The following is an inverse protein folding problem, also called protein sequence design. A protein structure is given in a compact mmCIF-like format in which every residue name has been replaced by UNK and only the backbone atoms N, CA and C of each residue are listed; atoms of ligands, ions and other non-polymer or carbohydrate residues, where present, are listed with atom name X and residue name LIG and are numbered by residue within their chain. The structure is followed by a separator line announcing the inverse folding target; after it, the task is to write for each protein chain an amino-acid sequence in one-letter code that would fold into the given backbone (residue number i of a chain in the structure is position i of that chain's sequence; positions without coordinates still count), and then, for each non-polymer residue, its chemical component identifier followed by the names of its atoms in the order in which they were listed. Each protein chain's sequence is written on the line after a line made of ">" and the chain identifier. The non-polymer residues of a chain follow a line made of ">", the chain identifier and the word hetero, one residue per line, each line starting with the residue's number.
data_IF_438320138159
#
_entry.id   IF_438320138159
#
_cell.length_a   1.000
_cell.length_b   1.000
_cell.length_c   1.000
_cell.angle_alpha   90.00
_cell.angle_beta   90.00
_cell.angle_gamma   90.00
#
_symmetry.space_group_name_H-M   'P 1'
#
loop_
_entity.id
_entity.type
_entity.pdbx_description
1 polymer ?
#
# COMPACT_ATOMS: atom_id res chain seq x y z
N UNK A 1 54.65 -14.20 1.88
CA UNK A 1 55.73 -14.21 0.19
C UNK A 1 55.32 -14.63 -0.93
N UNK A 2 54.82 -13.72 -1.42
CA UNK A 2 55.26 -12.86 -2.43
C UNK A 2 55.31 -13.63 -3.82
N UNK A 3 54.50 -13.30 -5.07
CA UNK A 3 55.81 -13.19 -6.64
C UNK A 3 54.19 -13.18 -6.97
N UNK A 4 53.54 -12.38 -7.76
CA UNK A 4 54.00 -11.28 -8.88
C UNK A 4 54.04 -11.80 -10.40
N UNK A 5 53.26 -11.01 -11.05
CA UNK A 5 53.01 -11.05 -12.17
C UNK A 5 52.74 -9.80 -12.87
N UNK A 6 53.72 -9.06 -13.63
CA UNK A 6 54.06 -8.12 -14.25
C UNK A 6 53.65 -8.64 -15.83
N UNK A 7 52.96 -7.36 -16.12
CA UNK A 7 52.80 -6.66 -17.93
C UNK A 7 52.69 -7.82 -18.96
N UNK A 8 51.98 -7.98 -19.97
CA UNK A 8 52.12 -6.86 -20.90
C UNK A 8 50.77 -6.60 -21.93
N UNK A 9 50.77 -5.26 -21.88
CA UNK A 9 50.32 -4.31 -22.38
C UNK A 9 50.51 -4.82 -24.21
N UNK A 10 49.05 -5.20 -25.29
CA UNK A 10 49.26 -5.17 -26.51
C UNK A 10 48.33 -3.67 -27.39
N UNK A 11 48.90 -2.94 -27.30
CA UNK A 11 48.33 -1.97 -28.14
C UNK A 11 47.78 -2.51 -30.12
N UNK A 12 46.87 -2.28 -30.05
CA UNK A 12 46.17 -1.61 -31.36
C UNK A 12 44.98 -0.95 -31.26
N UNK A 13 46.04 0.80 -32.39
CA UNK A 13 45.20 1.82 -32.27
C UNK A 13 44.29 1.93 -33.41
N UNK A 14 43.20 2.54 -33.49
CA UNK A 14 42.54 3.05 -34.56
C UNK A 14 41.24 3.72 -33.70
N UNK A 15 40.87 5.08 -34.51
CA UNK A 15 39.86 6.12 -33.73
C UNK A 15 38.38 5.52 -33.67
N UNK A 16 37.16 5.84 -32.22
CA UNK A 16 36.29 5.75 -33.09
C UNK A 16 36.15 7.58 -32.18
N UNK A 17 35.58 8.68 -32.61
CA UNK A 17 35.08 9.61 -32.64
C UNK A 17 33.97 9.64 -31.58
N UNK A 18 33.96 9.82 -30.49
CA UNK A 18 33.45 10.40 -29.10
C UNK A 18 32.45 12.05 -29.95
N UNK A 19 31.86 11.91 -30.17
CA UNK A 19 31.04 12.97 -29.97
C UNK A 19 30.99 13.80 -28.59
N UNK A 20 31.92 14.97 -28.26
CA UNK A 20 31.60 15.85 -27.62
C UNK A 20 30.37 16.75 -27.57
N UNK A 21 29.30 15.95 -26.60
CA UNK A 21 28.33 17.19 -26.60
C UNK A 21 28.85 18.32 -25.94
N UNK A 22 28.62 19.32 -26.62
CA UNK A 22 29.33 20.22 -26.18
C UNK A 22 28.58 21.04 -24.72
N UNK A 23 29.67 21.09 -24.15
CA UNK A 23 29.73 22.04 -22.76
C UNK A 23 29.11 23.33 -23.34
N UNK A 24 27.26 23.27 -23.04
CA UNK A 24 27.28 25.00 -22.93
C UNK A 24 28.38 26.26 -22.25
N UNK A 25 28.51 27.06 -23.32
CA UNK A 25 29.44 28.04 -23.21
C UNK A 25 29.78 28.63 -21.67
N UNK A 26 28.55 28.86 -21.32
CA UNK A 26 28.75 29.03 -19.43
C UNK A 26 29.64 28.26 -18.75
N UNK A 27 29.15 27.09 -18.68
CA UNK A 27 29.92 25.67 -17.85
C UNK A 27 31.40 26.32 -18.56
N UNK A 28 31.81 25.94 -19.26
CA UNK A 28 33.09 26.36 -20.10
C UNK A 28 33.47 27.59 -19.21
N UNK A 29 33.15 28.85 -19.65
CA UNK A 29 33.29 29.77 -19.11
C UNK A 29 34.04 29.82 -17.57
N UNK A 30 32.87 28.99 -17.07
CA UNK A 30 33.20 29.39 -15.75
C UNK A 30 34.76 28.56 -14.78
N UNK A 31 34.76 27.46 -15.97
CA UNK A 31 35.85 26.55 -15.90
C UNK A 31 37.21 27.24 -16.19
N UNK A 32 37.30 27.74 -16.36
CA UNK A 32 38.24 29.03 -17.39
C UNK A 32 38.43 30.19 -16.50
N UNK A 33 37.45 30.87 -15.93
CA UNK A 33 37.74 31.99 -14.80
C UNK A 33 38.52 30.76 -13.21
N UNK A 34 37.44 29.77 -13.15
CA UNK A 34 38.49 29.23 -12.17
C UNK A 34 40.01 28.94 -12.00
N UNK A 35 40.21 28.45 -13.10
CA UNK A 35 41.48 27.80 -13.70
C UNK A 35 42.22 29.28 -13.46
N UNK A 36 41.70 30.15 -13.92
CA UNK A 36 42.49 31.74 -14.15
C UNK A 36 42.98 32.32 -12.83
N UNK A 37 41.79 32.01 -11.51
CA UNK A 37 42.13 32.05 -10.46
C UNK A 37 43.24 31.25 -9.45
N UNK A 38 43.71 30.09 -9.40
CA UNK A 38 44.32 29.14 -9.07
C UNK A 38 45.71 29.83 -8.61
N UNK A 39 46.01 31.11 -8.92
CA UNK A 39 47.56 31.21 -9.08
C UNK A 39 47.42 33.10 -8.31
N UNK A 40 46.63 33.56 -8.19
CA UNK A 40 47.16 34.88 -7.96
C UNK A 40 46.41 35.25 -6.35
N UNK A 41 46.62 35.27 -5.20
CA UNK A 41 46.26 35.46 -3.88
C UNK A 41 45.79 37.18 -3.97
N UNK A 42 44.58 37.40 -4.18
CA UNK A 42 43.86 38.83 -4.52
C UNK A 42 42.39 38.59 -3.82
N UNK A 43 41.91 39.22 -2.22
CA UNK A 43 41.23 38.70 -1.61
C UNK A 43 40.12 40.02 -2.08
N UNK A 44 40.49 40.45 -2.86
CA UNK A 44 38.77 40.99 -3.55
C UNK A 44 38.47 40.46 -4.67
N UNK A 45 39.02 39.86 -5.62
CA UNK A 45 38.93 39.11 -6.68
C UNK A 45 38.47 38.19 -6.03
N UNK A 46 38.48 37.28 -5.16
CA UNK A 46 37.93 36.30 -3.87
C UNK A 46 36.07 36.38 -3.83
N UNK A 47 36.33 37.99 -3.13
CA UNK A 47 34.84 38.39 -2.91
C UNK A 47 33.60 38.49 -3.78
N UNK A 48 34.07 38.91 -4.88
CA UNK A 48 33.55 39.14 -6.17
C UNK A 48 33.06 37.78 -6.57
N UNK A 49 33.60 36.83 -7.00
CA UNK A 49 33.61 35.60 -6.96
C UNK A 49 32.86 35.01 -6.44
N UNK A 50 32.53 34.93 -5.04
CA UNK A 50 31.91 34.49 -4.23
C UNK A 50 30.38 35.37 -4.01
N UNK A 51 30.47 36.23 -4.61
CA UNK A 51 29.09 37.43 -4.88
C UNK A 51 28.57 37.09 -6.34
N UNK A 52 29.29 36.35 -7.29
CA UNK A 52 28.53 35.63 -8.40
C UNK A 52 28.26 34.89 -8.43
N UNK A 53 28.75 33.90 -7.57
CA UNK A 53 28.42 32.07 -7.31
C UNK A 53 27.05 32.27 -5.93
N UNK A 54 26.62 33.69 -5.57
CA UNK A 54 25.39 33.69 -4.40
C UNK A 54 24.37 34.13 -5.30
N UNK A 55 24.63 34.97 -6.26
CA UNK A 55 23.68 35.12 -7.16
C UNK A 55 22.95 34.26 -8.15
N UNK A 56 24.00 33.33 -8.80
CA UNK A 56 23.76 32.25 -9.39
C UNK A 56 22.59 30.81 -8.42
N UNK A 57 21.09 30.92 -8.71
CA UNK A 57 20.56 29.61 -8.29
C UNK A 57 20.72 28.56 -8.69
N UNK A 58 21.94 27.83 -8.62
CA UNK A 58 22.50 26.78 -8.99
C UNK A 58 21.12 25.42 -8.61
N UNK A 59 20.22 25.61 -8.33
CA UNK A 59 18.84 24.97 -7.79
C UNK A 59 18.10 24.82 -9.49
N UNK A 60 18.05 26.44 -9.44
CA UNK A 60 17.65 26.81 -10.95
C UNK A 60 18.35 26.56 -11.98
N UNK A 61 19.66 26.25 -11.89
CA UNK A 61 20.41 25.93 -13.04
C UNK A 61 20.23 24.29 -13.39
N UNK A 62 20.25 23.35 -12.05
CA UNK A 62 20.40 22.20 -12.21
C UNK A 62 18.80 21.86 -12.72
N UNK A 63 17.43 22.20 -12.48
CA UNK A 63 16.63 22.11 -12.65
C UNK A 63 16.29 22.80 -14.28
N UNK A 64 17.64 23.32 -15.04
CA UNK A 64 16.78 23.08 -16.28
C UNK A 64 17.37 21.88 -17.44
N UNK A 65 18.45 20.85 -16.66
CA UNK A 65 18.92 19.64 -16.96
C UNK A 65 18.41 18.37 -16.65
N UNK A 66 17.26 18.37 -15.75
CA UNK A 66 16.39 17.18 -15.81
C UNK A 66 15.42 17.46 -16.64
N UNK A 67 15.31 15.38 -17.08
CA UNK A 67 14.37 15.33 -18.05
C UNK A 67 13.01 15.04 -17.54
N UNK A 68 12.23 15.79 -18.78
CA UNK A 68 10.51 16.26 -18.01
C UNK A 68 9.91 15.32 -17.58
N UNK A 69 9.07 15.35 -16.46
CA UNK A 69 8.30 14.04 -15.66
C UNK A 69 7.40 14.03 -16.83
N UNK A 70 7.16 13.25 -17.74
CA UNK A 70 6.73 12.88 -18.92
C UNK A 70 6.71 11.44 -19.14
N UNK A 71 6.16 10.43 -18.54
CA UNK A 71 6.18 9.11 -18.09
C UNK A 71 5.30 8.15 -19.26
N UNK A 72 4.94 7.36 -19.65
CA UNK A 72 4.28 6.84 -20.66
C UNK A 72 3.20 6.12 -19.65
N UNK A 73 1.97 6.24 -20.79
CA UNK A 73 0.44 5.59 -19.95
C UNK A 73 0.15 4.48 -20.27
N UNK A 74 0.92 3.58 -20.90
CA UNK A 74 0.54 2.02 -20.49
C UNK A 74 2.31 1.45 -20.51
N UNK A 75 1.55 0.49 -20.72
CA UNK A 75 2.64 -0.54 -20.16
C UNK A 75 3.70 -1.39 -21.34
N UNK A 76 3.10 -0.95 -22.41
CA UNK A 76 3.76 -1.52 -23.88
C UNK A 76 4.12 0.39 -24.53
N UNK A 77 4.07 1.13 -23.76
CA UNK A 77 4.81 2.77 -24.00
C UNK A 77 5.78 2.34 -23.23
N UNK A 78 5.57 2.03 -22.12
CA UNK A 78 6.88 1.87 -21.10
C UNK A 78 7.47 0.50 -21.26
N UNK A 79 7.32 0.12 -22.49
CA UNK A 79 8.04 -1.28 -22.95
C UNK A 79 8.05 -2.32 -21.45
N UNK A 80 7.33 -2.47 -20.98
CA UNK A 80 6.98 -4.07 -20.56
C UNK A 80 5.66 -4.43 -20.74
N UNK A 81 5.87 -5.43 -20.44
CA UNK A 81 4.55 -6.57 -20.39
C UNK A 81 4.66 -7.80 -19.33
N UNK A 82 3.05 -8.07 -18.84
CA UNK A 82 3.56 -9.44 -17.89
C UNK A 82 3.77 -10.84 -18.68
N UNK A 83 4.50 -11.41 -18.28
CA UNK A 83 5.01 -12.99 -18.81
C UNK A 83 3.45 -13.61 -18.72
N UNK A 84 4.02 -14.97 -19.20
CA UNK A 84 2.95 -16.25 -18.81
C UNK A 84 3.19 -16.43 -17.22
N UNK A 85 4.04 -16.17 -16.37
CA UNK A 85 4.15 -16.06 -15.16
C UNK A 85 3.78 -15.28 -14.47
N UNK A 86 2.92 -14.49 -15.16
CA UNK A 86 2.80 -13.35 -14.30
C UNK A 86 4.11 -12.12 -13.81
N UNK A 87 5.45 -12.49 -14.67
CA UNK A 87 6.09 -11.23 -14.09
C UNK A 87 6.41 -10.41 -15.12
N UNK A 88 6.60 -8.87 -14.55
CA UNK A 88 6.97 -8.00 -15.14
C UNK A 88 8.54 -7.47 -16.09
N UNK A 89 8.15 -7.65 -17.28
CA UNK A 89 9.35 -7.64 -18.30
C UNK A 89 9.57 -6.69 -18.97
N UNK A 90 10.77 -6.49 -19.83
CA UNK A 90 10.93 -5.55 -20.77
C UNK A 90 10.40 -6.53 -22.38
N UNK A 91 9.90 -5.64 -22.89
CA UNK A 91 9.17 -6.38 -23.90
C UNK A 91 10.28 -6.95 -24.89
N UNK A 92 11.11 -6.31 -25.19
CA UNK A 92 12.57 -6.76 -26.34
C UNK A 92 13.56 -7.95 -25.50
N UNK A 93 14.10 -7.26 -24.22
CA UNK A 93 14.80 -8.01 -23.65
C UNK A 93 14.30 -8.74 -22.76
N UNK A 94 13.57 -9.25 -22.36
CA UNK A 94 13.01 -9.93 -20.99
C UNK A 94 13.62 -9.64 -19.66
N UNK A 95 14.36 -8.57 -19.58
CA UNK A 95 14.55 -8.15 -18.14
C UNK A 95 13.85 -7.88 -17.38
N UNK A 96 14.09 -7.46 -15.66
CA UNK A 96 13.29 -7.08 -15.14
C UNK A 96 13.28 -5.67 -14.93
N UNK A 97 12.51 -5.15 -14.38
CA UNK A 97 12.07 -4.10 -14.06
C UNK A 97 13.20 -3.40 -13.07
N UNK A 98 14.01 -2.04 -13.88
CA UNK A 98 15.05 -1.55 -12.88
C UNK A 98 15.19 -0.10 -12.53
N UNK A 99 15.22 0.02 -11.06
CA UNK A 99 14.60 0.92 -10.32
C UNK A 99 15.25 2.44 -10.51
N UNK A 100 17.00 2.20 -10.44
CA UNK A 100 17.60 2.95 -10.87
C UNK A 100 18.03 3.42 -12.10
N UNK A 101 17.09 3.56 -13.05
CA UNK A 101 17.58 4.07 -14.67
C UNK A 101 18.08 4.96 -15.31
N UNK A 102 18.53 5.69 -14.20
CA UNK A 102 19.57 6.76 -14.32
C UNK A 102 20.00 7.00 -12.52
N UNK A 103 21.73 7.06 -13.13
CA UNK A 103 22.19 6.37 -11.72
C UNK A 103 21.94 8.14 -11.02
N UNK A 104 22.05 8.90 -11.42
CA UNK A 104 21.95 10.27 -10.44
C UNK A 104 20.94 10.72 -10.94
N UNK A 105 20.03 10.63 -10.71
CA UNK A 105 18.54 10.80 -11.10
C UNK A 105 17.92 10.48 -10.56
N UNK A 106 17.64 10.52 -9.20
CA UNK A 106 16.83 9.61 -7.83
C UNK A 106 15.48 10.11 -8.23
N UNK A 107 15.11 11.72 -7.96
CA UNK A 107 14.24 12.10 -7.89
C UNK A 107 13.26 11.78 -9.17
N UNK A 108 14.15 11.90 -10.56
CA UNK A 108 13.06 11.11 -11.68
C UNK A 108 12.78 9.31 -11.61
N UNK A 109 13.84 8.97 -11.17
CA UNK A 109 13.49 7.40 -11.09
C UNK A 109 12.51 6.75 -9.76
N UNK A 110 12.32 8.24 -9.36
CA UNK A 110 11.26 7.64 -7.80
C UNK A 110 10.03 8.20 -9.01
N UNK A 111 9.98 9.21 -9.63
CA UNK A 111 8.44 9.75 -10.41
C UNK A 111 8.11 8.08 -11.71
N UNK A 112 9.04 8.34 -12.40
CA UNK A 112 9.00 7.51 -12.99
C UNK A 112 8.83 5.68 -12.60
N UNK A 113 9.04 5.52 -11.10
CA UNK A 113 8.77 4.39 -10.46
C UNK A 113 6.74 4.66 -10.08
N UNK A 114 6.51 5.97 -9.52
CA UNK A 114 5.22 6.30 -9.54
C UNK A 114 4.25 6.01 -10.58
N UNK A 115 4.68 6.29 -11.92
CA UNK A 115 3.82 6.44 -12.94
C UNK A 115 3.58 4.76 -13.44
N UNK A 116 4.98 4.24 -13.54
CA UNK A 116 4.29 2.12 -13.76
C UNK A 116 3.41 1.97 -12.77
N UNK A 117 3.41 2.71 -11.44
CA UNK A 117 2.78 1.55 -10.33
C UNK A 117 1.21 2.20 -10.87
N UNK A 118 0.98 3.51 -11.35
CA UNK A 118 -0.38 4.14 -11.97
C UNK A 118 -0.84 3.24 -13.00
N UNK A 119 0.22 2.72 -14.04
CA UNK A 119 -0.52 1.86 -14.83
C UNK A 119 -0.40 0.52 -14.65
N UNK A 120 -0.01 -0.08 -13.26
CA UNK A 120 -0.07 -0.89 -12.93
C UNK A 120 -1.72 -1.30 -12.18
N UNK A 121 -2.03 -0.32 -11.54
CA UNK A 121 -3.39 -0.04 -10.71
C UNK A 121 -4.14 -0.37 -12.22
N UNK A 122 -4.56 0.36 -12.95
CA UNK A 122 -5.22 0.13 -14.25
C UNK A 122 -5.01 -1.46 -14.82
N UNK A 123 -3.91 -1.52 -15.25
CA UNK A 123 -4.07 -3.13 -15.88
C UNK A 123 -4.77 -4.09 -14.32
N UNK A 124 -4.30 -3.98 -12.91
CA UNK A 124 -4.73 -4.47 -12.47
C UNK A 124 -6.48 -4.65 -12.00
N UNK A 125 -7.12 -3.47 -12.20
CA UNK A 125 -8.56 -3.14 -12.90
C UNK A 125 -8.82 -4.37 -13.61
N UNK A 126 -8.19 -4.00 -15.00
CA UNK A 126 -8.68 -5.04 -16.78
C UNK A 126 -8.68 -6.39 -16.05
N UNK A 127 -7.86 -7.15 -14.79
CA UNK A 127 -7.77 -8.15 -14.75
C UNK A 127 -9.21 -8.27 -14.09
N UNK A 128 -9.18 -7.64 -12.85
CA UNK A 128 -10.65 -8.03 -11.74
C UNK A 128 -11.69 -7.90 -12.53
N UNK A 129 -11.65 -7.37 -13.64
CA UNK A 129 -12.88 -7.14 -14.67
C UNK A 129 -13.03 -7.94 -15.54
N UNK A 130 -11.68 -8.49 -16.40
CA UNK A 130 -11.98 -9.34 -17.59
C UNK A 130 -11.46 -10.62 -17.48
N UNK A 131 -10.74 -10.95 -16.11
CA UNK A 131 -10.41 -12.76 -15.78
C UNK A 131 -11.27 -12.88 -14.47
N UNK A 132 -11.35 -11.94 -13.07
CA UNK A 132 -12.28 -12.53 -12.01
C UNK A 132 -13.87 -12.50 -12.46
N UNK A 133 -14.32 -11.61 -13.68
CA UNK A 133 -15.69 -11.06 -13.77
C UNK A 133 -15.91 -10.38 -12.69
N UNK A 134 -15.37 -9.28 -11.99
CA UNK A 134 -15.77 -8.75 -11.08
C UNK A 134 -16.32 -7.33 -11.72
N UNK A 135 -17.41 -6.83 -11.05
CA UNK A 135 -17.84 -5.64 -11.40
C UNK A 135 -17.91 -4.17 -10.13
N UNK A 136 -17.48 -3.15 -10.25
CA UNK A 136 -17.27 -1.74 -9.74
C UNK A 136 -18.48 -1.59 -8.78
N UNK A 137 -18.92 -1.22 -7.64
CA UNK A 137 -19.89 -0.74 -7.05
C UNK A 137 -19.75 0.74 -6.43
N UNK A 138 -20.00 2.00 -6.75
CA UNK A 138 -19.64 3.47 -6.88
C UNK A 138 -20.29 3.30 -5.08
N UNK A 139 -19.01 4.33 -4.48
CA UNK A 139 -19.79 4.74 -3.20
C UNK A 139 -19.22 6.24 -3.78
N UNK A 140 -19.91 6.79 -2.43
CA UNK A 140 -21.24 6.39 -1.47
C UNK A 140 -22.01 6.31 -3.01
N UNK A 141 -23.20 5.42 -2.41
CA UNK A 141 -24.39 4.73 -3.00
C UNK A 141 -25.55 5.50 -3.69
N UNK A 142 -25.71 6.48 -2.60
CA UNK A 142 -26.13 7.56 -2.98
C UNK A 142 -25.52 9.05 -3.61
N UNK A 143 -24.05 8.51 -4.45
CA UNK A 143 -23.47 9.81 -4.85
C UNK A 143 -24.24 10.85 -5.98
N UNK A 144 -24.42 12.26 -5.55
CA UNK A 144 -24.52 13.55 -6.38
C UNK A 144 -23.60 13.37 -7.94
N UNK A 145 -24.02 13.96 -8.83
CA UNK A 145 -22.84 14.29 -10.03
C UNK A 145 -21.89 14.39 -9.99
N UNK A 146 -21.92 15.52 -9.13
CA UNK A 146 -20.66 16.68 -8.77
C UNK A 146 -19.58 16.20 -7.78
N UNK A 147 -20.22 15.00 -6.86
CA UNK A 147 -19.58 15.13 -5.46
C UNK A 147 -18.03 13.40 -5.89
N UNK A 148 -17.31 14.16 -4.89
CA UNK A 148 -15.87 12.85 -4.66
C UNK A 148 -16.35 11.33 -4.80
N UNK A 149 -16.42 10.39 -5.98
CA UNK A 149 -16.80 8.99 -5.34
C UNK A 149 -15.09 8.43 -5.18
N UNK A 150 -15.59 6.84 -4.62
CA UNK A 150 -14.92 6.18 -4.56
C UNK A 150 -15.37 4.61 -5.31
N UNK A 151 -15.11 3.67 -5.21
CA UNK A 151 -15.75 2.55 -6.30
C UNK A 151 -15.17 1.17 -5.19
N UNK A 152 -15.69 -0.41 -4.48
CA UNK A 152 -15.63 -1.65 -4.36
C UNK A 152 -15.68 -1.99 -5.97
N UNK A 153 -15.05 -3.77 -5.88
CA UNK A 153 -15.17 -4.49 -6.59
C UNK A 153 -16.32 -5.74 -5.95
N UNK A 154 -17.02 -6.34 -6.49
CA UNK A 154 -18.51 -7.59 -5.98
C UNK A 154 -18.16 -8.31 -7.38
N UNK A 155 -18.07 -9.56 -6.37
CA UNK A 155 -18.59 -11.08 -7.47
C UNK A 155 -19.91 -10.94 -8.38
N UNK A 156 -20.15 -11.48 -9.19
CA UNK A 156 -21.87 -11.64 -9.43
C UNK A 156 -22.52 -11.93 -8.20
N UNK A 157 -22.17 -12.34 -7.42
CA UNK A 157 -22.75 -13.25 -6.48
C UNK A 157 -22.97 -12.31 -4.99
N UNK A 158 -21.81 -11.59 -5.23
CA UNK A 158 -21.64 -11.02 -3.37
C UNK A 158 -22.27 -10.76 -2.81
N UNK A 159 -23.53 -10.12 -3.03
CA UNK A 159 -24.64 -10.22 -2.55
C UNK A 159 -25.55 -10.84 -2.33
N UNK A 160 -26.13 -11.74 -2.99
CA UNK A 160 -27.09 -12.85 -3.25
C UNK A 160 -26.90 -13.89 -2.37
N UNK A 161 -25.50 -14.55 -2.76
CA UNK A 161 -24.97 -15.71 -2.26
C UNK A 161 -25.19 -15.76 -0.84
N UNK A 162 -26.09 -17.16 -0.94
CA UNK A 162 -26.52 -17.03 0.78
C UNK A 162 -25.38 -17.73 1.81
N UNK A 163 -24.53 -18.37 1.51
CA UNK A 163 -23.47 -19.45 1.81
C UNK A 163 -22.09 -18.61 2.47
N UNK A 164 -21.52 -18.10 1.93
CA UNK A 164 -20.45 -17.39 1.98
C UNK A 164 -19.94 -16.14 1.55
N UNK A 165 -19.16 -15.27 2.24
CA UNK A 165 -18.99 -14.04 1.21
C UNK A 165 -17.25 -13.72 1.94
N UNK A 166 -16.18 -13.88 1.33
CA UNK A 166 -14.74 -13.03 1.23
C UNK A 166 -14.75 -11.62 1.42
N UNK A 167 -14.88 -10.84 2.29
CA UNK A 167 -14.42 -9.79 2.95
C UNK A 167 -12.67 -9.62 2.07
N UNK A 168 -12.26 -8.93 1.37
CA UNK A 168 -10.74 -8.32 1.27
C UNK A 168 -9.96 -6.66 1.40
N UNK A 169 -9.56 -6.87 2.88
CA UNK A 169 -8.80 -5.72 2.84
C UNK A 169 -7.51 -5.36 2.44
N UNK A 170 -6.92 -4.01 2.01
CA UNK A 170 -5.66 -4.06 1.94
C UNK A 170 -5.18 -2.87 2.59
N UNK A 171 -3.71 -3.45 2.63
CA UNK A 171 -2.87 -1.95 3.61
C UNK A 171 -3.38 -0.65 3.08
N UNK A 172 -2.35 0.11 4.12
CA UNK A 172 -2.28 1.63 3.86
C UNK A 172 -1.59 1.98 2.57
N UNK A 173 -1.60 3.03 1.94
CA UNK A 173 -0.41 3.78 0.75
C UNK A 173 -1.10 3.90 -0.49
N UNK A 174 -0.05 3.72 -1.13
CA UNK A 174 -0.44 3.64 -2.55
C UNK A 174 -0.65 2.34 -3.70
N UNK A 175 -1.52 1.46 -2.70
CA UNK A 175 -2.01 0.12 -3.49
C UNK A 175 -3.60 0.62 -3.10
N UNK A 176 -4.26 0.12 -3.97
CA UNK A 176 -5.71 0.29 -4.66
C UNK A 176 -6.22 -1.13 -4.54
N UNK A 177 -7.75 -1.22 -4.54
CA UNK A 177 -8.54 -2.20 -4.59
C UNK A 177 -7.50 -3.69 -5.60
N UNK A 178 -7.70 -4.71 -5.08
CA UNK A 178 -7.03 -5.75 -5.86
C UNK A 178 -5.29 -6.26 -5.58
N UNK A 179 -4.79 -5.25 -4.61
CA UNK A 179 -3.16 -5.27 -4.69
C UNK A 179 -2.78 -5.44 -3.51
N UNK A 180 -2.04 -6.40 -2.70
CA UNK A 180 -1.26 -6.03 -1.67
C UNK A 180 -0.08 -5.42 -1.49
N UNK A 181 0.25 -5.75 -2.67
CA UNK A 181 1.95 -4.59 -2.68
C UNK A 181 2.65 -4.18 -4.19
N UNK A 182 2.14 -3.07 -4.77
CA UNK A 182 2.93 -2.44 -5.94
C UNK A 182 4.49 -3.10 -5.92
N UNK A 183 5.34 -3.29 -5.10
CA UNK A 183 6.93 -3.62 -5.10
C UNK A 183 6.70 -4.93 -5.65
N UNK A 184 6.15 -5.96 -4.91
CA UNK A 184 5.74 -7.44 -5.53
C UNK A 184 5.05 -7.45 -6.89
N UNK A 185 4.37 -6.59 -7.65
CA UNK A 185 3.74 -7.01 -8.78
C UNK A 185 4.63 -6.83 -9.98
N UNK A 186 5.85 -5.43 -9.59
CA UNK A 186 6.65 -5.01 -10.39
C UNK A 186 7.81 -5.84 -10.13
N UNK A 187 8.71 -6.55 -9.08
CA UNK A 187 9.85 -7.31 -8.87
C UNK A 187 9.65 -8.67 -8.69
N UNK A 188 8.66 -9.07 -8.31
CA UNK A 188 8.52 -10.83 -8.13
C UNK A 188 7.05 -11.14 -9.68
N UNK A 189 6.03 -11.08 -9.09
CA UNK A 189 5.18 -11.41 -9.91
C UNK A 189 3.21 -10.86 -9.65
N UNK A 190 2.66 -11.21 -10.37
CA UNK A 190 1.11 -10.94 -10.03
C UNK A 190 0.23 -11.52 -8.75
N UNK A 191 0.81 -12.64 -8.63
CA UNK A 191 0.04 -13.73 -8.08
C UNK A 191 0.40 -13.35 -6.55
N UNK A 192 1.62 -12.86 -6.31
CA UNK A 192 2.42 -12.66 -5.36
C UNK A 192 1.80 -10.89 -4.28
N UNK A 193 1.38 -10.18 -5.39
CA UNK A 193 1.59 -8.86 -5.48
C UNK A 193 0.36 -8.40 -5.26
N UNK A 194 -0.92 -9.18 -5.94
CA UNK A 194 -2.14 -9.44 -5.92
C UNK A 194 -2.94 -10.11 -5.54
N UNK A 195 -4.73 -9.33 -5.28
CA UNK A 195 -5.41 -10.02 -4.42
C UNK A 195 -5.96 -11.49 -5.21
N UNK A 196 -6.15 -11.23 -6.65
CA UNK A 196 -6.53 -11.89 -7.85
C UNK A 196 -6.79 -13.55 -7.25
N UNK A 197 -5.16 -14.10 -6.97
CA UNK A 197 -5.25 -15.74 -6.19
C UNK A 197 -6.07 -15.57 -5.66
N UNK A 198 -6.43 -15.16 -4.15
CA UNK A 198 -7.67 -14.93 -2.89
C UNK A 198 -8.75 -14.99 -3.80
N UNK A 199 -9.29 -13.82 -4.39
CA UNK A 199 -10.36 -14.15 -5.48
C UNK A 199 -10.78 -15.00 -6.09
N UNK A 200 -9.71 -15.74 -6.91
CA UNK A 200 -9.75 -17.12 -7.54
C UNK A 200 -10.24 -18.17 -6.97
N UNK A 201 -9.83 -18.14 -6.34
CA UNK A 201 -9.87 -19.90 -5.17
C UNK A 201 -10.94 -19.26 -4.16
N UNK A 202 -11.46 -18.42 -3.57
CA UNK A 202 -12.63 -18.31 -3.04
C UNK A 202 -14.14 -18.16 -4.12
N UNK A 203 -14.02 -17.50 -5.23
CA UNK A 203 -15.20 -18.33 -5.94
C UNK A 203 -15.15 -19.57 -6.58
N UNK A 204 -13.83 -20.59 -6.65
CA UNK A 204 -13.30 -21.68 -6.85
C UNK A 204 -14.58 -22.54 -5.82
N UNK A 205 -14.05 -22.16 -4.90
CA UNK A 205 -14.79 -22.59 -3.19
C UNK A 205 -16.35 -21.79 -2.53
N UNK A 206 -16.73 -21.38 -3.93
CA UNK A 206 -18.16 -20.96 -3.36
C UNK A 206 -18.08 -19.93 -2.64
N UNK A 207 -17.40 -18.76 -2.47
CA UNK A 207 -17.91 -17.81 -1.65
C UNK A 207 -18.06 -16.69 -2.81
N UNK A 208 -18.84 -15.59 -2.81
CA UNK A 208 -18.73 -14.55 -3.63
C UNK A 208 -18.23 -13.90 -2.46
N UNK A 209 -17.78 -12.60 -3.18
CA UNK A 209 -16.31 -12.40 -3.23
C UNK A 209 -16.63 -10.27 -3.10
N UNK A 210 -16.27 -9.23 -2.08
CA UNK A 210 -16.03 -7.60 -1.72
C UNK A 210 -14.52 -7.45 -2.00
N UNK A 211 -13.85 -6.50 -2.90
CA UNK A 211 -12.73 -6.31 -2.19
C UNK A 211 -12.63 -4.63 -2.50
N UNK A 212 -12.25 -4.21 -1.07
CA UNK A 212 -12.34 -3.06 -0.55
C UNK A 212 -11.75 -1.95 -0.90
N UNK A 213 -11.50 -0.50 -1.01
CA UNK A 213 -10.46 0.43 -2.04
C UNK A 213 -10.32 1.33 -0.89
N UNK A 214 -9.50 1.35 0.47
CA UNK A 214 -10.07 2.14 1.57
C UNK A 214 -9.10 3.30 1.56
N UNK A 215 -7.89 3.12 0.69
CA UNK A 215 -6.97 4.20 0.01
C UNK A 215 -7.64 5.00 -1.24
N UNK A 216 -8.62 4.94 -1.57
CA UNK A 216 -9.36 6.06 -2.65
C UNK A 216 -10.01 6.29 -1.45
N UNK A 217 -9.74 7.35 -0.74
CA UNK A 217 -10.81 8.02 -0.02
C UNK A 217 -10.76 9.72 -0.42
N UNK A 218 -10.29 10.14 -1.23
CA UNK A 218 -10.05 11.77 -1.44
C UNK A 218 -9.73 11.92 -3.22
N UNK A 219 -11.10 12.76 -3.54
CA UNK A 219 -10.51 13.50 -5.09
C UNK A 219 -8.90 14.78 -5.01
N UNK A 220 -8.24 14.63 -5.89
CA UNK A 220 -7.18 15.89 -5.55
C UNK A 220 -7.63 16.28 -7.05
N UNK A 221 -7.59 17.40 -6.42
CA UNK A 221 -8.08 18.77 -7.02
C UNK A 221 -7.14 20.10 -7.07
N UNK A 222 -6.75 20.47 -7.88
CA UNK A 222 -5.67 21.69 -8.74
C UNK A 222 -5.75 23.01 -7.75
N UNK A 223 -5.87 23.54 -7.08
CA UNK A 223 -5.85 24.75 -6.49
C UNK A 223 -5.33 25.97 -7.44
N UNK A 224 -6.36 26.85 -7.72
CA UNK A 224 -6.74 28.06 -8.19
C UNK A 224 -5.83 29.11 -7.62
N UNK A 225 -4.13 29.21 -8.16
CA UNK A 225 -3.81 30.57 -8.19
C UNK A 225 -4.55 31.75 -7.47
N UNK A 226 -5.19 31.89 -7.00
CA UNK A 226 -5.98 33.41 -6.21
C UNK A 226 -4.37 34.01 -5.09
N UNK A 227 -4.54 35.51 -5.77
CA UNK A 227 -2.99 35.95 -5.69
C UNK A 227 -2.63 36.43 -3.92
N UNK A 228 -1.22 36.50 -3.72
CA UNK A 228 -1.17 36.41 -2.17
C UNK A 228 -1.54 37.71 -1.96
N UNK A 229 -1.80 37.90 -0.83
CA UNK A 229 -2.07 38.92 0.11
C UNK A 229 -1.11 38.66 0.91
N UNK A 230 -0.75 40.23 1.79
CA UNK A 230 0.44 40.49 2.37
C UNK A 230 0.56 39.69 3.69
N UNK A 231 2.20 39.35 4.17
CA UNK A 231 2.31 39.05 5.07
C UNK A 231 1.94 39.82 6.85
N UNK A 232 1.64 39.04 7.88
CA UNK A 232 1.71 39.38 8.94
C UNK A 232 2.50 40.42 9.23
N UNK A 233 2.71 41.49 10.18
CA UNK A 233 3.93 41.75 10.25
C UNK A 233 4.51 41.50 11.90
N UNK A 234 5.84 41.29 11.97
CA UNK A 234 6.35 40.56 13.34
C UNK A 234 6.15 41.51 14.20
N UNK A 235 5.73 41.48 15.99
CA UNK A 235 5.58 41.61 16.78
C UNK A 235 6.25 41.44 17.87
N UNK A 236 7.52 41.82 18.43
CA UNK A 236 8.74 41.12 19.53
C UNK A 236 7.62 40.90 20.60
N UNK A 237 8.16 39.77 21.73
CA UNK A 237 9.25 40.15 22.88
C UNK A 237 8.64 39.21 23.74
N UNK A 238 10.00 38.68 24.02
CA UNK A 238 10.21 37.95 25.56
C UNK A 238 11.66 37.59 25.66
N UNK A 239 11.92 37.45 26.87
CA UNK A 239 13.47 37.45 27.03
C UNK A 239 15.18 36.56 27.11
N UNK A 240 15.84 36.49 27.21
CA UNK A 240 16.87 35.96 26.92
C UNK A 240 17.01 34.96 28.44
N UNK A 241 16.90 33.38 27.66
CA UNK A 241 18.10 32.32 29.19
C UNK A 241 18.46 31.02 28.20
N UNK A 242 19.39 30.68 28.59
CA UNK A 242 20.45 29.40 28.25
C UNK A 242 20.57 29.62 26.91
N UNK A 243 21.74 29.82 26.63
CA UNK A 243 23.13 29.35 25.67
C UNK A 243 23.10 27.71 26.04
N UNK A 244 22.45 26.91 25.09
CA UNK A 244 23.40 25.97 24.22
C UNK A 244 21.95 24.93 23.69
N UNK A 245 22.89 24.15 22.78
CA UNK A 245 22.56 23.60 21.57
C UNK A 245 22.70 24.64 20.13
N UNK A 246 24.29 24.49 19.83
CA UNK A 246 24.49 25.01 18.71
C UNK A 246 24.31 23.95 17.61
N UNK A 247 24.75 22.62 18.28
CA UNK A 247 24.62 21.35 17.09
C UNK A 247 23.07 20.50 16.74
N UNK A 248 21.99 21.09 17.86
CA UNK A 248 20.77 21.00 17.24
C UNK A 248 20.47 21.53 16.07
N UNK A 249 20.77 23.16 15.53
CA UNK A 249 20.53 23.51 14.63
C UNK A 249 20.82 23.25 13.52
N UNK A 250 21.97 22.45 13.31
CA UNK A 250 22.57 22.03 11.99
C UNK A 250 22.17 20.63 11.53
N UNK A 251 21.66 19.46 12.92
CA UNK A 251 20.88 18.34 12.70
C UNK A 251 19.66 18.81 12.22
N UNK A 252 18.71 19.57 12.41
CA UNK A 252 17.39 19.90 12.40
C UNK A 252 17.78 20.49 10.73
N UNK A 253 18.66 21.58 10.76
CA UNK A 253 18.68 22.26 8.97
C UNK A 253 19.21 21.14 8.24
N UNK A 254 19.97 20.16 8.32
CA UNK A 254 20.21 18.82 7.34
C UNK A 254 18.97 18.17 7.53
N UNK A 255 18.49 17.59 8.20
CA UNK A 255 17.26 17.13 7.93
C UNK A 255 15.71 17.62 7.11
N UNK A 256 15.68 18.94 7.35
CA UNK A 256 14.83 19.65 6.78
C UNK A 256 15.32 19.59 5.11
N UNK A 257 16.70 20.25 5.26
CA UNK A 257 17.12 19.93 3.83
C UNK A 257 16.95 18.42 3.04
N UNK A 258 17.14 17.31 3.44
CA UNK A 258 17.11 16.19 3.08
C UNK A 258 15.59 15.37 3.20
N UNK A 259 14.87 16.12 3.93
CA UNK A 259 13.37 16.39 3.88
C UNK A 259 12.20 16.76 2.28
N UNK A 260 13.21 17.93 2.32
CA UNK A 260 12.79 18.76 1.67
C UNK A 260 13.43 18.12 -0.14
N UNK A 261 14.33 17.08 -0.05
CA UNK A 261 14.75 16.45 -1.53
C UNK A 261 13.46 14.85 -1.34
N UNK A 262 13.28 14.88 0.06
CA UNK A 262 12.41 13.26 -0.29
C UNK A 262 11.27 13.62 -0.69
N UNK A 263 10.20 14.60 -0.17
CA UNK A 263 9.15 15.67 -0.71
C UNK A 263 9.01 16.74 -1.45
N UNK A 264 9.50 16.73 -2.66
CA UNK A 264 8.97 18.11 -3.47
C UNK A 264 7.50 17.80 -3.88
N UNK A 265 6.59 18.09 -2.66
CA UNK A 265 4.83 18.04 -3.33
C UNK A 265 5.15 19.24 -3.97
N UNK A 266 4.67 18.99 -5.48
CA UNK A 266 3.91 19.50 -6.41
C UNK A 266 3.44 20.96 -6.71
N UNK A 267 3.97 21.14 -8.14
CA UNK A 267 4.51 22.35 -8.67
C UNK A 267 3.34 23.17 -8.06
N UNK A 268 2.29 22.38 -8.40
CA UNK A 268 0.62 22.75 -8.45
C UNK A 268 0.35 23.11 -6.85
N UNK A 269 -0.38 23.63 -6.05
CA UNK A 269 -0.98 23.32 -5.13
C UNK A 269 -2.11 22.60 -5.29
N UNK A 270 -2.61 21.00 -4.75
CA UNK A 270 -3.37 20.59 -4.50
C UNK A 270 -4.14 20.60 -3.08
N UNK A 271 -5.79 20.26 -3.34
CA UNK A 271 -6.29 20.77 -2.36
C UNK A 271 -7.16 19.11 -2.51
N UNK A 272 -7.31 18.19 -1.43
CA UNK A 272 -7.69 16.96 -1.17
C UNK A 272 -8.90 16.99 -0.77
N UNK A 273 -10.25 17.07 -1.42
CA UNK A 273 -11.51 16.55 -1.14
C UNK A 273 -11.97 15.25 -0.75
N UNK A 274 -12.13 15.15 0.57
CA UNK A 274 -12.68 13.57 1.14
C UNK A 274 -14.03 13.07 0.40
N UNK A 275 -13.71 11.97 0.29
CA UNK A 275 -14.89 10.93 -0.06
C UNK A 275 -15.90 11.28 1.02
N UNK A 276 -17.53 11.34 0.96
CA UNK A 276 -18.07 11.48 1.86
C UNK A 276 -18.75 10.01 2.80
N UNK A 277 -18.36 10.14 4.09
CA UNK A 277 -18.37 9.19 4.91
C UNK A 277 -17.70 7.70 4.33
N UNK A 278 -16.06 8.05 3.51
CA UNK A 278 -15.29 7.26 3.15
C UNK A 278 -13.97 8.22 3.08
N UNK A 279 -13.98 9.22 3.98
CA UNK A 279 -12.37 9.95 4.24
C UNK A 279 -11.27 9.23 4.80
N UNK A 280 -11.41 8.11 5.23
CA UNK A 280 -10.38 7.43 5.87
C UNK A 280 -10.73 6.10 5.55
N UNK A 281 -9.67 5.49 5.86
CA UNK A 281 -9.50 3.46 5.67
C UNK A 281 -10.66 2.94 6.78
N UNK A 282 -10.93 3.44 7.98
CA UNK A 282 -12.00 3.17 8.91
C UNK A 282 -12.98 3.43 8.32
N UNK A 283 -13.70 4.79 8.18
CA UNK A 283 -14.52 5.21 8.06
C UNK A 283 -14.97 4.44 6.31
N UNK A 284 -13.92 4.05 5.38
CA UNK A 284 -14.63 3.63 4.31
C UNK A 284 -14.93 1.68 4.36
N UNK A 285 -14.42 0.95 5.58
CA UNK A 285 -14.96 -0.33 5.67
C UNK A 285 -15.96 -0.21 6.65
N UNK A 286 -16.39 0.58 7.66
CA UNK A 286 -17.70 1.14 8.44
C UNK A 286 -18.77 1.31 7.32
N UNK A 287 -18.76 2.11 6.59
CA UNK A 287 -19.45 2.48 5.37
C UNK A 287 -19.93 1.27 4.27
N UNK A 288 -18.28 0.19 4.08
CA UNK A 288 -18.92 -0.99 3.47
C UNK A 288 -19.76 -2.08 4.11
N UNK A 289 -19.53 -1.93 5.39
CA UNK A 289 -20.33 -2.89 6.18
C UNK A 289 -21.70 -2.49 6.19
N UNK A 290 -22.37 -1.54 6.23
CA UNK A 290 -24.05 -0.76 6.91
C UNK A 290 -24.32 -0.79 5.58
N UNK A 291 -23.32 -0.66 4.29
CA UNK A 291 -23.95 -0.28 3.34
C UNK A 291 -24.02 -1.50 2.34
N UNK A 292 -23.42 -2.93 2.52
CA UNK A 292 -23.16 -4.25 1.66
C UNK A 292 -23.28 -5.07 2.68
N UNK A 293 -21.71 -5.10 3.23
CA UNK A 293 -21.88 -6.71 3.97
C UNK A 293 -22.97 -7.27 5.27
N UNK A 294 -23.74 -5.91 5.81
CA UNK A 294 -24.84 -6.34 6.67
C UNK A 294 -25.49 -6.78 5.80
N UNK A 295 -25.97 -6.39 4.68
CA UNK A 295 -27.26 -6.46 3.68
C UNK A 295 -27.30 -8.21 2.91
N UNK A 296 -25.69 -8.13 2.55
CA UNK A 296 -25.53 -9.31 1.89
C UNK A 296 -26.30 -10.52 2.25
N UNK A 297 -26.89 -11.49 1.43
CA UNK A 297 -27.46 -12.57 1.76
C UNK A 297 -26.51 -13.62 2.32
N UNK A 298 -25.60 -13.98 2.59
CA UNK A 298 -24.40 -14.48 3.08
C UNK A 298 -24.68 -14.40 4.78
N UNK A 299 -24.70 -15.76 5.15
CA UNK A 299 -24.81 -15.43 7.23
C UNK A 299 -23.38 -15.75 7.36
N UNK A 300 -22.64 -16.44 6.18
CA UNK A 300 -21.23 -16.84 7.03
C UNK A 300 -20.15 -16.15 6.58
N UNK A 301 -19.66 -15.01 7.28
CA UNK A 301 -18.44 -14.00 6.18
C UNK A 301 -17.50 -14.20 7.32
N UNK A 302 -16.25 -14.12 6.15
CA UNK A 302 -15.14 -14.38 6.24
C UNK A 302 -14.13 -13.21 6.28
N UNK A 303 -13.22 -12.47 6.32
CA UNK A 303 -12.48 -11.27 6.10
C UNK A 303 -10.83 -11.65 6.25
N UNK A 304 -10.68 -11.37 5.25
CA UNK A 304 -9.01 -11.09 4.90
C UNK A 304 -8.52 -9.91 5.09
N UNK A 305 -7.69 -9.03 6.00
CA UNK A 305 -6.62 -8.19 6.24
C UNK A 305 -5.15 -8.27 6.61
N UNK A 306 -4.59 -7.15 5.74
CA UNK A 306 -3.18 -6.71 5.73
C UNK A 306 -3.13 -5.62 5.91
N UNK A 307 -1.88 -5.98 7.07
CA UNK A 307 -1.04 -4.57 7.56
C UNK A 307 -2.06 -3.83 8.30
N UNK A 308 -2.62 -1.89 7.96
CA UNK A 308 -3.38 -1.48 8.05
C UNK A 308 -4.67 -1.92 7.82
N UNK A 309 -4.99 -2.48 6.95
CA UNK A 309 -6.60 -3.32 7.29
C UNK A 309 -7.00 -3.78 7.75
N UNK A 310 -6.20 -4.68 9.00
CA UNK A 310 -6.50 -4.73 10.28
C UNK A 310 -7.06 -4.02 11.42
N UNK A 311 -6.16 -2.94 11.17
CA UNK A 311 -6.94 -1.92 12.20
C UNK A 311 -7.55 -1.47 11.60
N UNK A 312 -8.24 -1.26 10.57
CA UNK A 312 -9.79 -0.49 10.09
C UNK A 312 -10.80 -1.70 10.31
N UNK A 313 -10.60 -2.94 10.33
CA UNK A 313 -11.15 -4.14 10.89
C UNK A 313 -11.51 -3.83 12.37
N UNK A 314 -10.48 -3.81 13.34
CA UNK A 314 -10.48 -3.63 14.56
C UNK A 314 -11.62 -2.39 14.67
N UNK A 315 -11.33 -1.19 14.25
CA UNK A 315 -11.99 -0.44 14.15
C UNK A 315 -13.74 -0.59 13.93
N UNK A 316 -13.76 -1.07 12.96
CA UNK A 316 -15.70 -2.16 12.89
C UNK A 316 -15.71 -2.88 13.83
N UNK A 317 -15.09 -3.74 14.33
CA UNK A 317 -15.36 -4.24 15.45
C UNK A 317 -16.00 -3.36 16.70
N UNK A 318 -15.02 -2.37 17.21
CA UNK A 318 -15.36 -1.72 18.20
C UNK A 318 -17.09 -0.44 17.85
N UNK A 319 -17.21 -0.53 16.65
CA UNK A 319 -18.57 0.01 16.17
C UNK A 319 -19.66 -0.94 15.81
N UNK A 320 -19.30 -2.25 15.74
CA UNK A 320 -20.22 -2.96 15.29
C UNK A 320 -20.07 -4.34 15.46
N UNK A 321 -19.99 -4.04 16.77
CA UNK A 321 -19.48 -5.67 17.80
C UNK A 321 -20.79 -6.44 17.52
N UNK A 322 -21.90 -6.43 18.44
CA UNK A 322 -23.04 -7.05 17.36
C UNK A 322 -23.19 -7.63 16.41
N UNK A 323 -23.33 -6.92 15.44
CA UNK A 323 -23.26 -7.35 14.19
C UNK A 323 -22.31 -8.14 13.42
N UNK A 324 -20.99 -7.77 13.73
CA UNK A 324 -19.94 -8.44 13.04
C UNK A 324 -19.87 -9.98 14.01
N UNK A 325 -20.11 -10.10 14.89
CA UNK A 325 -19.57 -11.15 16.05
C UNK A 325 -21.07 -12.13 15.50
N UNK A 326 -22.07 -11.50 14.96
CA UNK A 326 -23.47 -12.53 14.51
C UNK A 326 -23.22 -12.53 13.18
N UNK A 327 -22.25 -12.69 12.18
CA UNK A 327 -22.32 -12.53 10.54
C UNK A 327 -20.98 -13.14 10.26
N UNK A 328 -19.44 -12.75 10.87
CA UNK A 328 -18.65 -12.84 10.86
C UNK A 328 -17.89 -14.18 11.59
N UNK A 329 -17.44 -15.62 10.65
CA UNK A 329 -17.08 -16.67 11.27
C UNK A 329 -15.26 -16.30 11.72
N UNK A 330 -14.79 -16.17 10.65
CA UNK A 330 -13.02 -15.67 11.09
C UNK A 330 -12.66 -15.03 10.18
N UNK A 331 -11.41 -14.45 10.70
CA UNK A 331 -10.80 -13.64 10.30
C UNK A 331 -9.27 -13.41 10.04
N UNK A 332 -8.87 -13.73 9.25
CA UNK A 332 -7.48 -13.74 8.21
C UNK A 332 -6.50 -12.43 9.10
N UNK A 333 -5.96 -12.35 9.55
CA UNK A 333 -5.22 -10.81 9.42
C UNK A 333 -3.79 -11.77 8.72
N UNK A 334 -2.66 -10.32 7.92
CA UNK A 334 -1.90 -10.75 7.30
C UNK A 334 -0.74 -9.51 7.77
N UNK A 335 0.30 -9.61 8.65
CA UNK A 335 1.13 -8.70 8.96
C UNK A 335 0.55 -7.65 9.72
N UNK A 336 -0.37 -7.49 10.44
CA UNK A 336 -1.85 -6.69 11.17
C UNK A 336 -0.77 -5.41 12.10
N UNK A 337 -1.29 -4.34 11.54
CA UNK A 337 -0.86 -2.98 12.81
C UNK A 337 -2.02 -2.63 13.51
N UNK A 338 -3.07 -3.75 13.60
CA UNK A 338 -3.73 -3.32 14.44
C UNK A 338 -2.91 -3.56 16.20
N UNK A 339 -3.50 -2.81 17.18
CA UNK A 339 -3.42 -2.77 18.41
C UNK A 339 -4.55 -2.78 19.57
N UNK A 340 -4.65 -3.82 19.94
CA UNK A 340 -6.37 -4.01 20.69
C UNK A 340 -6.17 -2.99 21.92
N UNK A 341 -4.86 -2.85 22.40
CA UNK A 341 -4.94 -1.97 23.24
C UNK A 341 -4.91 -0.61 23.28
N UNK A 342 -4.29 0.14 22.48
CA UNK A 342 -4.08 1.70 21.75
C UNK A 342 -5.70 2.02 21.00
N UNK A 343 -6.60 0.89 20.58
CA UNK A 343 -8.04 0.63 20.28
C UNK A 343 -8.74 0.25 20.97
N UNK A 344 -8.53 0.74 22.41
CA UNK A 344 -9.54 0.68 23.34
C UNK A 344 -10.32 -0.84 23.37
N UNK A 345 -10.22 -2.00 22.93
CA UNK A 345 -11.03 -3.13 22.52
C UNK A 345 -11.81 -3.08 24.03
N UNK A 346 -12.89 -3.98 23.76
CA UNK A 346 -13.84 -4.38 25.02
C UNK A 346 -13.31 -5.77 25.09
N UNK A 347 -13.78 -6.16 26.50
CA UNK A 347 -13.14 -7.83 26.96
C UNK A 347 -13.72 -8.49 26.10
N UNK A 348 -15.12 -8.54 25.59
CA UNK A 348 -16.09 -9.45 24.70
C UNK A 348 -15.15 -9.31 23.21
N UNK A 349 -15.29 -8.67 22.56
CA UNK A 349 -13.98 -8.37 21.31
C UNK A 349 -12.96 -8.95 21.57
N UNK A 350 -12.24 -8.62 22.35
CA UNK A 350 -11.17 -9.45 22.79
C UNK A 350 -10.83 -11.13 22.82
N UNK A 351 -12.03 -11.13 23.69
CA UNK A 351 -12.04 -12.99 23.53
C UNK A 351 -12.58 -13.67 22.29
N UNK A 352 -13.26 -12.73 21.49
CA UNK A 352 -14.14 -13.41 20.04
C UNK A 352 -13.16 -13.84 19.18
N UNK A 353 -11.99 -12.08 19.20
CA UNK A 353 -10.87 -12.05 18.16
C UNK A 353 -9.72 -13.44 18.61
N UNK A 354 -9.87 -13.71 20.26
CA UNK A 354 -8.78 -14.76 20.31
C UNK A 354 -9.58 -16.20 19.53
N UNK A 355 -10.44 -16.21 19.61
CA UNK A 355 -11.34 -17.57 19.20
C UNK A 355 -11.65 -17.63 17.67
N UNK A 356 -11.68 -16.46 16.79
CA UNK A 356 -12.09 -16.04 15.70
C UNK A 356 -11.26 -15.66 14.44
N UNK A 357 -9.79 -15.02 15.11
CA UNK A 357 -8.98 -14.59 14.36
C UNK A 357 -7.83 -15.31 14.54
N UNK A 358 -6.83 -15.15 13.26
CA UNK A 358 -5.41 -15.37 13.66
C UNK A 358 -4.62 -14.54 12.25
N UNK A 359 -3.28 -13.91 12.78
CA UNK A 359 -2.18 -13.29 12.64
C UNK A 359 -1.20 -14.02 12.13
N UNK A 360 -1.29 -14.13 10.52
CA UNK A 360 0.13 -14.48 10.17
C UNK A 360 1.21 -13.44 9.77
N UNK A 361 2.28 -13.55 10.99
CA UNK A 361 3.01 -12.39 10.97
C UNK A 361 4.20 -12.63 9.97
N UNK A 362 5.22 -11.07 9.84
CA UNK A 362 6.55 -11.77 9.10
C UNK A 362 7.59 -12.03 10.61
N UNK A 363 8.07 -13.26 10.12
CA UNK A 363 8.53 -14.00 11.12
C UNK A 363 10.20 -15.21 10.38
N UNK A 364 10.93 -15.31 10.85
CA UNK A 364 12.25 -16.32 10.30
C UNK A 364 11.75 -18.21 10.23
N UNK A 365 10.48 -17.84 11.38
CA UNK A 365 10.08 -19.46 11.98
C UNK A 365 9.08 -20.01 10.53
N UNK A 366 9.44 -21.10 10.14
CA UNK A 366 8.59 -22.01 9.33
C UNK A 366 7.19 -21.41 9.84
N UNK A 367 5.91 -21.86 8.83
CA UNK A 367 4.83 -21.25 8.12
C UNK A 367 4.24 -22.07 9.36
N UNK A 368 3.31 -21.42 9.73
CA UNK A 368 2.05 -21.56 11.15
C UNK A 368 2.48 -21.92 12.55
N UNK A 369 4.13 -21.71 12.35
CA UNK A 369 4.73 -21.47 13.84
C UNK A 369 4.24 -20.88 14.68
N UNK A 370 3.36 -21.46 15.69
CA UNK A 370 2.80 -20.64 16.96
C UNK A 370 3.98 -19.65 17.44
N UNK A 371 3.18 -18.59 17.63
CA UNK A 371 4.19 -17.05 18.50
C UNK A 371 3.86 -16.50 19.33
N UNK A 372 4.53 -16.58 20.47
CA UNK A 372 3.63 -16.10 22.25
C UNK A 372 3.69 -14.83 21.77
N UNK A 373 2.97 -14.29 22.40
CA UNK A 373 2.71 -12.85 21.94
C UNK A 373 2.95 -12.21 23.16
N UNK A 374 3.44 -10.66 23.02
CA UNK A 374 3.87 -10.41 24.23
C UNK A 374 2.80 -9.47 25.26
N UNK A 375 1.49 -9.45 24.45
CA UNK A 375 0.13 -9.17 25.15
C UNK A 375 -0.95 -9.79 24.79
N UNK A 376 -2.03 -9.78 25.69
CA UNK A 376 -2.97 -11.04 25.28
C UNK A 376 -3.55 -10.01 23.58
N UNK A 377 -3.73 -10.75 22.75
CA UNK A 377 -3.87 -10.44 21.29
C UNK A 377 -4.61 -11.86 20.78
N UNK A 378 -5.03 -11.43 19.33
CA UNK A 378 -5.84 -13.16 18.78
C UNK A 378 -4.40 -13.63 18.23
N UNK A 379 -4.65 -14.97 18.26
CA UNK A 379 -3.16 -15.96 18.03
C UNK A 379 -2.18 -15.56 16.75
N UNK A 380 -1.23 -15.82 16.74
CA UNK A 380 -0.31 -15.26 16.26
C UNK A 380 0.50 -16.50 15.61
N UNK A 381 0.92 -16.57 14.49
CA UNK A 381 1.28 -17.49 13.76
C UNK A 381 2.33 -17.06 12.58
N UNK A 382 3.89 -17.48 12.22
CA UNK A 382 4.62 -17.08 11.31
C UNK A 382 4.34 -17.40 9.84
N UNK A 383 3.87 -16.44 8.95
CA UNK A 383 3.96 -16.09 7.65
C UNK A 383 5.13 -17.15 7.27
N UNK A 384 5.87 -17.65 7.97
CA UNK A 384 7.27 -18.13 6.45
C UNK A 384 7.88 -17.38 5.94
N UNK A 385 7.93 -16.41 6.33
CA UNK A 385 9.02 -14.37 5.83
C UNK A 385 8.95 -13.54 6.65
N UNK A 386 9.98 -13.00 6.81
CA UNK A 386 10.83 -11.88 7.15
C UNK A 386 9.95 -10.50 6.15
N UNK A 387 9.82 -10.87 5.12
CA UNK A 387 8.93 -9.81 4.02
C UNK A 387 7.49 -9.66 4.36
N UNK A 388 7.01 -8.14 5.32
CA UNK A 388 6.07 -7.89 5.57
C UNK A 388 4.84 -7.80 4.42
N UNK A 389 5.55 -7.57 3.24
CA UNK A 389 4.10 -7.64 1.77
C UNK A 389 4.23 -8.82 1.55
N UNK A 390 5.24 -9.68 2.00
CA UNK A 390 4.86 -11.16 1.32
C UNK A 390 3.82 -11.84 2.36
N UNK A 391 3.85 -11.83 3.47
CA UNK A 391 3.03 -12.33 4.63
C UNK A 391 1.37 -12.86 3.86
N UNK A 392 0.99 -12.04 3.15
CA UNK A 392 -0.57 -12.63 2.69
C UNK A 392 -0.13 -14.11 1.51
N UNK A 393 0.51 -13.76 0.74
CA UNK A 393 1.54 -14.80 -0.27
C UNK A 393 1.51 -15.81 0.13
N UNK A 394 2.67 -16.10 0.90
CA UNK A 394 3.20 -16.95 1.66
C UNK A 394 2.33 -17.86 2.95
N UNK A 395 1.09 -17.38 3.42
CA UNK A 395 0.82 -17.69 4.16
C UNK A 395 -0.75 -18.03 3.38
N UNK A 396 -1.37 -17.78 2.15
CA UNK A 396 -2.38 -18.40 0.89
C UNK A 396 -3.01 -19.55 1.61
N UNK A 397 -2.22 -20.58 1.51
CA UNK A 397 -3.03 -22.06 1.63
C UNK A 397 -3.29 -21.85 2.78
N UNK A 398 -2.51 -21.84 3.89
CA UNK A 398 -3.16 -21.65 5.35
C UNK A 398 -3.88 -20.95 5.60
N UNK A 399 -4.36 -19.84 5.28
CA UNK A 399 -5.29 -18.87 5.26
C UNK A 399 -6.61 -19.98 4.82
N UNK A 400 -6.73 -20.12 3.52
CA UNK A 400 -7.88 -21.21 3.24
C UNK A 400 -8.09 -22.27 3.88
N UNK A 401 -6.93 -22.94 4.17
CA UNK A 401 -7.31 -24.15 5.37
C UNK A 401 -8.02 -23.64 6.68
N UNK A 402 -7.58 -22.69 7.12
CA UNK A 402 -8.10 -21.98 8.26
C UNK A 402 -9.27 -21.76 8.30
N UNK A 403 -10.01 -21.08 7.13
CA UNK A 403 -11.40 -20.76 6.86
C UNK A 403 -12.12 -22.05 6.63
N UNK A 404 -11.55 -22.69 6.04
CA UNK A 404 -12.13 -24.16 5.94
C UNK A 404 -12.70 -25.09 7.03
N UNK A 405 -11.63 -25.29 8.13
CA UNK A 405 -11.99 -25.36 9.86
C UNK A 405 -13.13 -24.60 10.05
N UNK A 406 -13.43 -23.01 10.06
CA UNK A 406 -14.36 -22.51 11.09
C UNK A 406 -15.57 -22.83 10.02
N UNK A 407 -15.56 -22.86 8.80
CA UNK A 407 -16.68 -23.79 8.12
C UNK A 407 -17.33 -24.81 8.45
N UNK A 408 -16.65 -25.53 8.52
CA UNK A 408 -16.61 -27.72 8.77
C UNK A 408 -17.82 -27.33 10.49
N UNK A 409 -17.10 -26.60 11.48
CA UNK A 409 -17.66 -26.29 12.55
C UNK A 409 -18.83 -25.73 12.88
N UNK A 410 -19.50 -25.05 11.89
CA UNK A 410 -20.58 -24.39 12.04
C UNK A 410 -21.36 -25.48 11.28
N UNK A 411 -21.15 -26.63 10.45
CA UNK A 411 -22.10 -27.44 9.49
C UNK A 411 -22.07 -28.88 10.59
N UNK A 412 -21.03 -28.93 11.45
CA UNK A 412 -21.08 -29.95 12.44
C UNK A 412 -22.53 -29.41 13.86
N UNK A 413 -22.34 -28.19 14.10
CA UNK A 413 -22.85 -27.39 15.26
C UNK A 413 -24.21 -27.25 14.86
N UNK A 414 -24.50 -27.04 13.41
CA UNK A 414 -26.08 -26.81 12.84
C UNK A 414 -26.44 -28.15 12.80
N UNK A 415 -25.90 -29.22 12.19
CA UNK A 415 -26.25 -30.97 12.50
C UNK A 415 -26.66 -31.28 14.35
N UNK A 416 -25.58 -30.81 14.86
CA UNK A 416 -26.27 -31.33 16.15
C UNK A 416 -27.41 -30.87 16.87
N UNK A 417 -27.78 -29.55 16.30
CA UNK A 417 -28.63 -29.04 16.76
C UNK A 417 -29.79 -29.16 16.28
N UNK A 418 -30.02 -29.26 14.84
CA UNK A 418 -31.07 -30.09 14.36
C UNK A 418 -31.77 -31.40 14.52
N UNK A 419 -30.53 -32.30 15.16
CA UNK A 419 -31.24 -33.80 15.68
C UNK A 419 -31.25 -33.85 17.14
N UNK A 420 -31.10 -33.06 17.64
CA UNK A 420 -31.27 -32.44 19.23
C UNK A 420 -33.10 -32.07 19.18
N UNK A 421 -33.76 -31.85 18.00
CA UNK A 421 -35.19 -30.84 18.14
C UNK A 421 -35.96 -32.03 17.47
N UNK A 422 -35.54 -33.25 17.64
CA UNK A 422 -36.76 -34.19 17.64
C UNK A 422 -37.26 -34.44 18.64
N UNK A 423 -38.46 -33.54 19.37
CA UNK A 423 -39.31 -33.93 20.63
C UNK A 423 -39.86 -34.86 20.56
N UNK A 424 -39.93 -35.80 21.82
CA UNK A 424 -41.01 -36.99 21.91
C UNK A 424 -42.50 -36.15 22.08
N UNK A 425 -43.09 -36.43 20.85
CA UNK A 425 -44.28 -36.60 21.21
C UNK A 425 -44.84 -37.48 22.33
N UNK A 426 -45.34 -37.04 23.10
CA UNK A 426 -45.51 -37.65 24.62
C UNK A 426 -47.05 -38.58 24.33
N UNK A 427 -46.90 -40.03 23.59
CA UNK A 427 -48.65 -40.56 23.73
C UNK A 427 -48.62 -41.00 25.10
N UNK A 428 -49.43 -40.35 26.30
CA UNK A 428 -49.96 -40.90 27.18
C UNK A 428 -51.07 -41.41 26.48
N UNK A 429 -51.57 -42.71 26.97
CA UNK A 429 -52.61 -43.49 26.41
C UNK A 429 -53.12 -43.83 27.96
N UNK A 430 -54.24 -43.21 28.04
CA UNK A 430 -54.75 -43.61 29.16
C UNK A 430 -55.11 -45.19 29.86
N UNK A 431 -54.56 -45.16 31.00
CA UNK A 431 -55.37 -46.54 31.52
C UNK A 431 -56.85 -46.79 31.38
N UNK A 432 -57.50 -48.29 31.18
CA UNK A 432 -58.80 -48.65 31.10
C UNK A 432 -58.50 -49.85 31.60
N UNK A 433 -58.41 -49.88 33.13
CA UNK A 433 -58.99 -51.33 33.51
C UNK A 433 -60.39 -51.59 33.68
N UNK A 434 -61.13 -52.28 32.96
CA UNK A 434 -62.52 -52.93 33.48
C UNK A 434 -62.59 -53.88 33.17
N UNK A 435 -63.23 -55.31 34.17
CA UNK A 435 -63.74 -56.80 34.18
C UNK A 435 -64.04 -57.30 32.94
#
# INVERSE_FOLDING_TARGET
>A
MFYGFTSVITERKGPMLFHFCAATPPLFVLWIIMAQVAGQEDREKTTALKDLLSRIDLDELMKKDEPPFAFPKTLEEFEYAFNEYGQLRHIKTGEPFVFNAREDLHRWNQKRYEALGEIITQYVYELLEKKCNMTKETLPVDATEDEPTGFIYLSPDALSNPSKLLVLIQGSGVVRAGQWARRLIINQDLNSGTQIPFIERAMQEGYGVMVLNPNENYLEVEKSTKSPLPSPTETSDEPAEKRERKDDKEGKKKKEFYEKYRNPQRETETERIPIRENGSSEEHVLYVWDHFVSRAAAKNVFIMAHSYGGLSFVELMNQRESEVKNKVCAVALTDSAHNIWLQETTKSTQDWMQEHCRNWVSSPEPLDTTLEPMMPDCPRVSAGTERHELTSWMSFDSIFRFFSEFHAKEGEEAEETSNSVTTRSGSHKNRHQDL
#
